data_IF_234332444506
#
_entry.id   IF_234332444506
#
_cell.length_a   1.000
_cell.length_b   1.000
_cell.length_c   1.000
_cell.angle_alpha   90.00
_cell.angle_beta   90.00
_cell.angle_gamma   90.00
#
_symmetry.space_group_name_H-M   'P 1'
#
loop_
_entity.id
_entity.type
_entity.pdbx_description
1 polymer ?
#
# COMPACT_ATOMS: atom_id res chain seq x y z
N UNK A 1 -6.65 11.03 -20.12
CA UNK A 1 -7.01 9.89 -20.06
C UNK A 1 -6.41 8.41 -20.15
N UNK A 2 -5.40 7.69 -19.25
CA UNK A 2 -4.54 6.84 -19.35
C UNK A 2 -5.42 5.86 -19.50
N UNK A 3 -6.56 5.67 -20.42
CA UNK A 3 -6.95 4.68 -20.81
C UNK A 3 -8.44 3.48 -19.88
N UNK A 4 -8.05 4.22 -18.50
CA UNK A 4 -8.82 3.19 -17.29
C UNK A 4 -10.50 3.56 -17.63
N UNK A 5 -11.08 2.55 -16.80
CA UNK A 5 -12.58 2.55 -17.29
C UNK A 5 -12.88 4.04 -15.87
N UNK A 6 -14.46 4.62 -16.11
CA UNK A 6 -14.47 5.40 -15.36
C UNK A 6 -15.01 5.36 -14.16
N UNK A 7 -15.36 4.12 -13.93
CA UNK A 7 -15.75 3.27 -12.21
C UNK A 7 -14.65 2.57 -11.95
N UNK A 8 -13.20 2.95 -11.87
CA UNK A 8 -11.87 2.30 -11.53
C UNK A 8 -12.62 2.90 -10.09
N UNK A 9 -12.24 3.61 -9.68
CA UNK A 9 -12.34 4.13 -7.94
C UNK A 9 -13.88 3.44 -7.25
N UNK A 10 -14.82 3.52 -7.98
CA UNK A 10 -15.93 3.12 -6.86
C UNK A 10 -15.69 1.37 -7.11
N UNK A 11 -15.28 0.61 -8.37
CA UNK A 11 -15.31 -1.10 -8.36
C UNK A 11 -14.15 -1.32 -7.13
N UNK A 12 -13.16 -0.66 -7.25
CA UNK A 12 -12.04 -0.84 -6.42
C UNK A 12 -12.74 -0.57 -5.09
N UNK A 13 -13.08 0.52 -4.12
CA UNK A 13 -13.52 0.77 -3.28
C UNK A 13 -14.42 -0.32 -2.71
N UNK A 14 -15.55 -0.98 -3.66
CA UNK A 14 -16.48 -1.75 -3.44
C UNK A 14 -15.45 -3.05 -3.13
N UNK A 15 -14.92 -3.47 -3.50
CA UNK A 15 -14.24 -4.69 -3.10
C UNK A 15 -12.89 -4.64 -1.74
N UNK A 16 -12.34 -3.40 -1.72
CA UNK A 16 -11.67 -2.99 -0.90
C UNK A 16 -12.25 -2.85 1.02
N UNK A 17 -13.37 -2.52 0.81
CA UNK A 17 -14.07 -1.99 1.98
C UNK A 17 -14.45 -2.99 2.29
N UNK A 18 -14.44 -4.05 2.28
CA UNK A 18 -15.26 -5.79 2.36
C UNK A 18 -13.87 -6.42 2.97
N UNK A 19 -12.51 -6.10 2.60
CA UNK A 19 -11.83 -6.73 3.40
C UNK A 19 -11.04 -5.49 4.90
N UNK A 20 -12.14 -5.77 5.80
CA UNK A 20 -11.72 -4.90 7.15
C UNK A 20 -11.86 -5.54 8.52
N UNK A 21 -11.55 -5.55 9.45
CA UNK A 21 -12.14 -6.01 10.67
C UNK A 21 -13.01 -5.25 11.48
N UNK A 22 -14.29 -6.18 11.39
CA UNK A 22 -15.44 -6.38 12.45
C UNK A 22 -15.23 -6.29 13.41
N UNK A 23 -16.38 -6.03 14.39
CA UNK A 23 -16.78 -6.81 15.58
C UNK A 23 -16.54 -8.06 15.76
N UNK A 24 -17.08 -9.01 14.85
CA UNK A 24 -17.27 -9.83 14.99
C UNK A 24 -15.87 -11.28 14.74
N UNK A 25 -14.87 -10.54 13.91
CA UNK A 25 -13.71 -10.98 13.91
C UNK A 25 -12.52 -9.87 12.74
N UNK A 26 -11.30 -10.68 12.39
CA UNK A 26 -10.43 -9.47 11.83
C UNK A 26 -10.19 -10.49 10.44
N UNK A 27 -9.42 -9.85 9.18
CA UNK A 27 -9.27 -9.90 8.02
C UNK A 27 -7.96 -9.53 7.99
N UNK A 28 -6.72 -9.87 7.95
CA UNK A 28 -5.69 -8.86 7.83
C UNK A 28 -5.26 -9.44 6.47
N UNK A 29 -5.39 -8.21 5.41
CA UNK A 29 -4.88 -8.73 3.78
C UNK A 29 -3.51 -8.05 3.63
N UNK A 30 -3.00 -8.93 2.66
CA UNK A 30 -1.50 -8.39 1.95
C UNK A 30 -1.90 -8.95 0.82
N UNK A 31 -1.96 -7.87 -0.53
CA UNK A 31 -2.24 -7.44 -1.78
C UNK A 31 -0.78 -7.19 -2.15
N UNK A 32 -0.17 -7.85 -3.89
CA UNK A 32 0.08 -7.51 -4.43
C UNK A 32 -0.77 -6.89 -5.36
N UNK A 33 0.26 -5.24 -5.56
CA UNK A 33 0.06 -4.40 -6.28
C UNK A 33 0.75 -4.03 -8.02
N UNK A 34 0.56 -4.49 -8.46
CA UNK A 34 1.29 -4.10 -10.04
C UNK A 34 1.62 -2.99 -10.25
N UNK A 35 2.90 -2.17 -10.51
CA UNK A 35 2.68 -0.64 -10.89
C UNK A 35 3.40 -0.84 -12.03
N UNK A 36 2.55 -0.32 -12.81
CA UNK A 36 2.96 -0.26 -14.81
C UNK A 36 4.16 0.79 -14.82
N UNK A 37 4.92 0.25 -15.28
CA UNK A 37 6.28 0.99 -16.15
C UNK A 37 6.77 1.75 -14.33
N UNK A 38 7.01 1.17 -13.49
CA UNK A 38 7.72 1.87 -12.13
C UNK A 38 6.96 3.02 -11.99
N UNK A 39 5.83 3.84 -12.43
CA UNK A 39 4.99 4.88 -12.30
C UNK A 39 3.89 4.55 -11.09
N UNK A 40 4.34 5.31 -9.75
CA UNK A 40 3.56 5.51 -8.70
C UNK A 40 2.32 6.39 -8.84
N UNK A 41 1.86 7.42 -9.61
CA UNK A 41 1.54 8.39 -10.18
C UNK A 41 -0.21 8.05 -11.15
N UNK A 42 0.09 6.79 -11.56
CA UNK A 42 -0.76 5.91 -12.32
C UNK A 42 -2.33 5.82 -11.64
N UNK A 43 -3.33 6.13 -12.07
CA UNK A 43 -4.68 5.94 -11.27
C UNK A 43 -4.69 4.61 -10.73
N UNK A 44 -4.48 3.44 -11.22
CA UNK A 44 -4.75 2.06 -10.52
C UNK A 44 -3.91 2.43 -9.31
N UNK A 45 -2.64 2.42 -9.17
CA UNK A 45 -2.03 2.31 -7.76
C UNK A 45 -2.07 3.38 -7.16
N UNK A 46 -2.77 4.83 -7.78
CA UNK A 46 -2.79 5.39 -6.74
C UNK A 46 -4.31 5.72 -5.74
N UNK A 47 -5.10 4.85 -6.69
CA UNK A 47 -7.07 4.66 -6.30
C UNK A 47 -6.37 3.60 -5.12
N UNK A 48 -5.82 2.74 -5.66
CA UNK A 48 -5.53 1.16 -4.74
C UNK A 48 -4.88 1.87 -3.26
N UNK A 49 -4.11 2.35 -3.71
CA UNK A 49 -3.30 3.03 -2.31
C UNK A 49 -3.76 3.89 -1.39
N UNK A 50 -5.35 4.59 -1.65
CA UNK A 50 -6.42 5.19 -0.56
C UNK A 50 -6.93 4.56 -0.10
N UNK A 51 -6.87 2.69 -0.23
CA UNK A 51 -7.81 1.99 0.85
C UNK A 51 -6.48 0.84 1.49
N UNK A 52 -4.84 1.48 0.98
CA UNK A 52 -4.32 0.55 2.14
C UNK A 52 -3.76 1.15 3.54
N UNK A 53 -3.42 0.34 4.48
CA UNK A 53 -3.09 1.02 5.67
C UNK A 53 -1.80 0.57 6.20
N UNK A 54 -1.14 0.53 5.65
CA UNK A 54 0.07 0.14 4.91
C UNK A 54 0.74 0.21 3.64
N UNK A 55 1.72 0.40 3.64
CA UNK A 55 2.34 0.35 1.86
C UNK A 55 3.75 -0.57 2.51
N UNK A 56 4.09 -1.32 1.39
CA UNK A 56 5.54 -1.61 1.41
C UNK A 56 6.17 -1.93 0.08
N UNK A 57 6.54 -0.75 -0.81
CA UNK A 57 7.14 -0.47 -1.85
C UNK A 57 8.41 -1.13 -2.40
N UNK A 58 8.72 -1.63 -2.71
CA UNK A 58 9.55 -3.00 -3.55
C UNK A 58 10.79 -2.07 -4.71
N UNK A 59 11.75 -1.73 -4.73
CA UNK A 59 12.75 -0.85 -5.42
C UNK A 59 13.36 -1.98 -6.12
N UNK A 60 13.81 -1.75 -7.75
CA UNK A 60 14.13 -2.45 -8.33
C UNK A 60 15.54 -2.00 -7.93
N UNK A 61 15.49 -0.65 -8.19
CA UNK A 61 17.55 -0.23 -7.63
C UNK A 61 18.17 -0.76 -6.26
N UNK A 62 17.30 -1.28 -4.88
CA UNK A 62 17.80 -2.12 -4.82
C UNK A 62 17.98 -3.46 -4.66
N UNK A 63 17.13 -4.21 -5.25
CA UNK A 63 17.04 -5.48 -5.77
C UNK A 63 18.96 -5.53 -6.37
N UNK A 64 18.84 -4.37 -7.54
CA UNK A 64 19.88 -4.68 -8.11
C UNK A 64 21.36 -4.26 -7.81
N UNK A 65 21.06 -3.56 -6.28
CA UNK A 65 22.42 -3.92 -5.31
C UNK A 65 23.01 -4.66 -4.22
N UNK A 66 21.42 -6.29 -4.39
CA UNK A 66 21.77 -7.05 -3.83
C UNK A 66 21.48 -7.47 -2.36
N UNK A 67 20.12 -6.11 -2.48
CA UNK A 67 19.64 -5.79 -1.08
C UNK A 67 18.48 -6.72 -1.01
N UNK A 68 18.54 -8.22 0.12
CA UNK A 68 17.00 -8.28 0.46
C UNK A 68 16.36 -8.39 1.44
N UNK A 69 15.38 -8.21 2.05
CA UNK A 69 14.25 -7.86 0.99
C UNK A 69 14.43 -6.40 0.18
N UNK A 70 14.27 -6.13 -0.61
CA UNK A 70 14.42 -4.91 -1.88
C UNK A 70 12.99 -3.84 -1.41
N UNK A 71 13.00 -3.65 0.10
CA UNK A 71 12.13 -2.58 0.57
C UNK A 71 12.43 -1.36 0.62
N UNK A 72 11.79 -0.75 -0.08
CA UNK A 72 12.57 1.01 0.50
C UNK A 72 11.80 1.72 1.35
N UNK A 73 13.07 2.02 1.92
CA UNK A 73 12.46 2.69 3.40
C UNK A 73 11.63 3.97 3.62
N UNK A 74 12.25 4.82 2.43
CA UNK A 74 11.92 6.19 2.30
C UNK A 74 10.15 5.89 1.45
N UNK A 75 10.03 5.27 0.97
CA UNK A 75 8.79 5.33 0.20
C UNK A 75 7.63 4.27 0.67
N UNK A 76 7.96 3.18 1.36
CA UNK A 76 6.83 2.64 2.98
C UNK A 76 6.66 3.59 3.58
N UNK A 77 5.24 3.02 4.03
CA UNK A 77 4.45 3.85 5.24
C UNK A 77 3.50 3.11 6.15
N UNK A 78 3.05 3.48 6.91
CA UNK A 78 2.38 2.88 7.96
C UNK A 78 1.58 3.46 8.39
N UNK A 79 0.31 3.39 8.72
CA UNK A 79 -0.66 4.22 9.31
C UNK A 79 -0.68 4.15 11.00
N UNK A 80 -0.41 2.85 11.14
CA UNK A 80 0.24 2.68 12.77
C UNK A 80 1.53 2.88 13.23
N UNK A 81 2.55 3.79 11.96
CA UNK A 81 3.90 4.02 12.57
C UNK A 81 3.48 5.56 13.56
N UNK A 82 3.04 5.30 14.37
CA UNK A 82 2.36 6.64 15.02
C UNK A 82 3.13 6.51 16.58
N UNK A 83 3.64 7.57 17.50
CA UNK A 83 4.15 7.16 19.01
C UNK A 83 2.98 6.58 20.01
N UNK A 84 1.78 6.80 19.34
CA UNK A 84 0.67 6.86 20.08
C UNK A 84 0.54 5.50 20.28
N UNK A 85 0.62 4.29 19.22
CA UNK A 85 0.40 3.26 18.68
C UNK A 85 1.75 2.45 18.94
N UNK A 86 2.47 2.75 18.36
CA UNK A 86 4.15 1.72 18.90
C UNK A 86 4.72 2.59 19.83
N UNK A 87 4.90 3.09 20.30
CA UNK A 87 5.34 3.98 21.71
C UNK A 87 6.43 4.75 20.82
N UNK A 88 6.93 5.60 21.70
CA UNK A 88 8.31 6.54 21.44
C UNK A 88 9.06 6.49 21.18
N UNK A 89 9.65 5.18 21.84
CA UNK A 89 10.82 4.29 21.47
C UNK A 89 11.31 3.54 20.28
N UNK A 90 9.78 3.39 19.65
CA UNK A 90 10.08 2.74 18.34
C UNK A 90 10.04 4.08 17.32
N UNK A 91 9.21 4.83 17.76
CA UNK A 91 8.70 5.98 16.57
C UNK A 91 10.17 7.03 16.22
N UNK A 92 10.99 6.89 17.41
CA UNK A 92 12.03 8.06 17.35
C UNK A 92 13.14 6.99 16.49
#
# INVERSE_FOLDING_TARGET
>A
AVGYQPTLSTEMGSLQERITSTKEGSITSIQAVYVPADDLTDPAPATTFAHLDATTVLSRGLAAKGIYPAVDPLDSTSTMLQPRIVGEEHYE
#
